data_IF_030276540097
#
_entry.id   IF_030276540097
#
_cell.length_a   1.000
_cell.length_b   1.000
_cell.length_c   1.000
_cell.angle_alpha   90.00
_cell.angle_beta   90.00
_cell.angle_gamma   90.00
#
_symmetry.space_group_name_H-M   'P 1'
#
loop_
_entity.id
_entity.type
_entity.pdbx_description
1 polymer ?
#
# COMPACT_ATOMS: atom_id res chain seq x y z
N UNK A 1 -8.91 7.76 35.25
CA UNK A 1 -8.84 7.72 33.83
C UNK A 1 -9.33 6.40 34.09
N UNK A 2 -10.03 6.12 33.25
CA UNK A 2 -10.84 4.47 32.66
C UNK A 2 -9.58 3.73 32.48
N UNK A 3 -10.40 2.50 33.71
CA UNK A 3 -9.56 1.04 33.59
C UNK A 3 -7.93 0.95 34.33
N UNK A 4 -7.61 2.02 35.30
CA UNK A 4 -5.85 2.44 35.98
C UNK A 4 -4.74 2.31 35.21
N UNK A 5 -4.85 2.23 33.78
CA UNK A 5 -4.05 3.19 32.90
C UNK A 5 -3.36 4.49 32.51
N UNK A 6 -2.52 4.65 32.19
CA UNK A 6 -1.87 6.35 32.10
C UNK A 6 -2.18 6.45 31.18
N UNK A 7 -2.55 7.79 30.65
CA UNK A 7 -2.94 8.62 29.44
C UNK A 7 -1.40 8.36 28.20
N UNK A 8 -0.40 8.21 28.66
CA UNK A 8 0.80 8.26 28.14
C UNK A 8 0.68 6.93 27.70
N UNK A 9 0.80 5.61 28.19
CA UNK A 9 0.15 4.53 27.77
C UNK A 9 -1.14 4.31 26.53
N UNK A 10 -1.81 5.17 26.40
CA UNK A 10 -2.69 5.40 25.34
C UNK A 10 -2.28 6.14 24.13
N UNK A 11 -1.40 7.23 24.49
CA UNK A 11 -0.55 7.46 23.43
C UNK A 11 -0.18 6.78 22.59
N UNK A 12 0.74 6.24 23.29
CA UNK A 12 1.76 4.83 23.28
C UNK A 12 1.06 3.96 22.18
N UNK A 13 0.14 3.24 22.75
CA UNK A 13 -0.83 2.13 21.99
C UNK A 13 -1.02 2.86 20.33
N UNK A 14 -2.05 4.07 20.29
CA UNK A 14 -2.28 4.86 19.50
C UNK A 14 -1.21 5.24 18.21
N UNK A 15 0.14 5.85 18.69
CA UNK A 15 1.05 6.09 18.39
C UNK A 15 1.84 4.48 17.42
N UNK A 16 2.10 3.24 18.03
CA UNK A 16 2.13 2.48 17.66
C UNK A 16 1.35 2.07 16.55
N UNK A 17 -0.04 1.78 16.90
CA UNK A 17 -0.95 1.84 16.18
C UNK A 17 -1.25 2.10 14.45
N UNK A 18 -0.50 3.33 14.78
CA UNK A 18 0.10 3.95 13.37
C UNK A 18 1.31 3.80 12.43
N UNK A 19 2.05 3.82 13.43
CA UNK A 19 3.18 3.23 13.00
C UNK A 19 3.04 1.34 12.38
N UNK A 20 2.60 1.03 12.96
CA UNK A 20 2.22 -0.57 12.26
C UNK A 20 1.47 -0.51 11.01
N UNK A 21 0.23 0.31 10.57
CA UNK A 21 -0.41 0.91 9.81
C UNK A 21 0.52 1.54 8.69
N UNK A 22 2.03 2.25 8.95
CA UNK A 22 2.13 2.97 7.85
C UNK A 22 3.30 1.76 7.27
N UNK A 23 4.03 0.74 8.66
CA UNK A 23 4.99 0.00 7.86
C UNK A 23 4.27 -0.95 7.14
N UNK A 24 2.88 -1.32 7.30
CA UNK A 24 2.74 -2.47 6.67
C UNK A 24 2.39 -2.04 5.18
N UNK A 25 1.84 -0.67 5.29
CA UNK A 25 1.76 -0.28 4.00
C UNK A 25 2.96 -0.09 3.16
N UNK A 26 3.82 0.29 3.70
CA UNK A 26 5.59 0.11 2.69
C UNK A 26 5.58 -0.69 2.49
N UNK A 27 5.51 -2.08 3.19
CA UNK A 27 6.15 -3.37 2.43
C UNK A 27 5.05 -3.94 1.85
N UNK A 28 3.66 -3.69 1.70
CA UNK A 28 3.15 -4.34 0.16
C UNK A 28 3.46 -3.24 -0.46
N UNK A 29 3.80 -1.78 -0.42
CA UNK A 29 4.11 -0.88 -2.00
C UNK A 29 5.93 -1.76 -2.11
N UNK A 30 6.50 -2.05 -1.00
CA UNK A 30 7.72 -2.49 -1.35
C UNK A 30 7.99 -3.66 -2.13
N UNK A 31 6.71 -4.53 -1.74
CA UNK A 31 6.86 -6.17 -2.11
C UNK A 31 6.00 -5.83 -3.59
N UNK A 32 4.49 -5.14 -3.99
CA UNK A 32 4.73 -5.28 -5.28
C UNK A 32 4.51 -4.43 -5.83
N UNK A 33 5.91 -3.39 -5.53
CA UNK A 33 5.90 -2.03 -6.56
C UNK A 33 4.91 -1.87 -7.32
N UNK A 34 3.63 -1.34 -6.77
CA UNK A 34 2.89 -1.21 -8.14
C UNK A 34 2.99 0.17 -8.86
N UNK A 35 2.58 0.11 -9.94
CA UNK A 35 2.85 1.41 -10.77
C UNK A 35 1.83 2.02 -10.41
N UNK A 36 2.34 3.67 -10.20
CA UNK A 36 1.42 4.56 -9.68
C UNK A 36 1.22 5.51 -10.51
N UNK A 37 1.91 5.33 -11.97
CA UNK A 37 1.45 6.36 -13.53
C UNK A 37 0.18 6.76 -13.12
N UNK A 38 -0.37 7.37 -12.88
CA UNK A 38 -1.77 7.72 -14.15
C UNK A 38 -1.73 8.37 -15.51
N UNK A 39 -2.37 7.82 -15.82
CA UNK A 39 -2.11 8.25 -17.37
C UNK A 39 -2.96 9.71 -17.69
N UNK A 40 -2.48 10.19 -18.83
CA UNK A 40 -2.82 11.95 -18.77
C UNK A 40 -4.12 11.87 -19.31
N UNK A 41 -4.86 10.64 -20.95
CA UNK A 41 -5.82 10.22 -21.00
C UNK A 41 -6.49 9.08 -20.20
N UNK A 42 -7.52 9.61 -20.00
CA UNK A 42 -8.58 8.59 -19.03
C UNK A 42 -8.46 7.01 -20.28
N UNK A 43 -8.74 6.08 -19.50
CA UNK A 43 -8.95 4.82 -20.63
C UNK A 43 -10.51 4.97 -20.62
N UNK A 44 -10.68 4.50 -22.17
CA UNK A 44 -12.33 4.43 -22.68
C UNK A 44 -12.96 3.69 -21.30
N UNK A 45 -14.47 3.38 -21.76
CA UNK A 45 -15.11 2.42 -20.97
C UNK A 45 -14.95 0.77 -21.20
N UNK A 46 -14.75 0.42 -20.38
CA UNK A 46 -14.15 -1.19 -20.78
C UNK A 46 -12.83 -1.62 -21.11
N UNK A 47 -11.94 -0.16 -21.12
CA UNK A 47 -10.57 -0.66 -21.79
C UNK A 47 -9.28 -0.56 -20.35
N UNK A 48 -10.14 -0.27 -18.94
CA UNK A 48 -9.65 -0.05 -17.64
C UNK A 48 -8.47 -1.39 -17.19
N UNK A 49 -7.45 -1.35 -17.38
CA UNK A 49 -6.72 -2.09 -17.09
C UNK A 49 -6.54 -2.12 -15.22
N UNK A 50 -7.20 -3.27 -14.76
CA UNK A 50 -7.13 -3.35 -13.43
C UNK A 50 -5.86 -4.22 -12.93
N UNK A 51 -5.74 -5.09 -13.79
CA UNK A 51 -4.62 -5.99 -13.41
C UNK A 51 -3.05 -5.40 -13.52
N UNK A 52 -1.97 -5.62 -12.28
CA UNK A 52 -1.52 -5.46 -11.49
C UNK A 52 -0.28 -4.96 -12.94
N UNK A 53 -0.68 -4.38 -13.28
CA UNK A 53 0.61 -3.87 -14.69
C UNK A 53 2.47 -4.37 -14.40
N UNK A 54 2.79 -3.96 -13.42
CA UNK A 54 4.21 -4.36 -12.45
C UNK A 54 4.28 -6.28 -12.67
N UNK A 55 3.13 -6.65 -12.36
CA UNK A 55 3.81 -8.24 -12.31
C UNK A 55 3.58 -8.80 -14.14
N UNK A 56 2.85 -8.30 -14.82
CA UNK A 56 3.00 -9.12 -16.48
C UNK A 56 4.71 -8.49 -16.64
N UNK A 57 4.82 -7.01 -16.54
CA UNK A 57 6.51 -6.66 -17.21
C UNK A 57 7.46 -7.63 -16.57
N UNK A 58 7.54 -7.74 -15.55
CA UNK A 58 8.41 -8.36 -14.42
C UNK A 58 8.16 -10.42 -15.24
N UNK A 59 7.03 -10.99 -15.66
CA UNK A 59 6.99 -12.01 -16.29
C UNK A 59 7.51 -11.96 -17.67
N UNK A 60 7.25 -10.99 -18.52
CA UNK A 60 7.71 -10.45 -19.67
C UNK A 60 9.47 -10.73 -19.92
N UNK A 61 10.35 -9.41 -19.16
CA UNK A 61 11.52 -9.57 -18.57
C UNK A 61 11.96 -10.96 -18.44
N UNK A 62 11.22 -12.25 -18.01
CA UNK A 62 12.19 -13.17 -17.66
C UNK A 62 11.88 -14.14 -18.56
N UNK A 63 11.24 -14.20 -19.63
CA UNK A 63 10.64 -14.99 -20.72
C UNK A 63 11.65 -14.67 -22.13
N UNK A 64 12.40 -13.69 -22.24
CA UNK A 64 12.84 -13.40 -23.37
C UNK A 64 14.57 -13.35 -22.97
#
# INVERSE_FOLDING_TARGET
MPAGVSWSSYLKMFAASLLAMCAGAEVVHRYYRPDLRIPEIPPKPGELKTELLGLKERQQEHQN
#
